data_IF_828093671052
#
_entry.id   IF_828093671052
#
_cell.length_a   1.000
_cell.length_b   1.000
_cell.length_c   1.000
_cell.angle_alpha   90.00
_cell.angle_beta   90.00
_cell.angle_gamma   90.00
#
_symmetry.space_group_name_H-M   'P 1'
#
loop_
_entity.id
_entity.type
_entity.pdbx_description
1 polymer ?
#
# COMPACT_ATOMS: atom_id res chain seq x y z
N UNK A 1 -13.41 -51.09 -13.69
CA UNK A 1 -13.69 -49.36 -14.07
C UNK A 1 -14.72 -48.59 -12.74
N UNK A 2 -15.78 -49.49 -11.89
CA UNK A 2 -16.23 -48.72 -11.23
C UNK A 2 -15.37 -48.58 -9.70
N UNK A 3 -14.63 -49.00 -9.56
CA UNK A 3 -13.31 -48.91 -8.61
C UNK A 3 -12.87 -47.64 -8.79
N UNK A 4 -12.06 -47.45 -9.73
CA UNK A 4 -11.14 -46.49 -9.78
C UNK A 4 -11.86 -45.11 -10.26
N UNK A 5 -13.18 -45.25 -10.90
CA UNK A 5 -14.17 -44.22 -10.50
C UNK A 5 -14.24 -43.61 -9.26
N UNK A 6 -14.72 -44.28 -8.57
CA UNK A 6 -14.85 -44.13 -7.16
C UNK A 6 -13.29 -43.23 -6.27
N UNK A 7 -12.32 -43.95 -6.66
CA UNK A 7 -10.93 -43.34 -5.73
C UNK A 7 -10.88 -41.76 -6.71
N UNK A 8 -11.06 -41.70 -7.85
CA UNK A 8 -10.85 -40.25 -8.46
C UNK A 8 -11.60 -39.46 -7.91
N UNK A 9 -12.69 -40.16 -7.71
CA UNK A 9 -13.86 -39.03 -6.86
C UNK A 9 -13.78 -38.57 -5.57
N UNK A 10 -13.10 -39.41 -4.44
CA UNK A 10 -12.41 -39.39 -3.55
C UNK A 10 -11.30 -38.49 -3.62
N UNK A 11 -10.41 -38.71 -4.88
CA UNK A 11 -9.42 -37.85 -4.78
C UNK A 11 -9.38 -36.54 -5.04
N UNK A 12 -10.62 -36.33 -5.84
CA UNK A 12 -11.38 -34.66 -6.36
C UNK A 12 -12.26 -34.27 -5.28
N UNK A 13 -12.23 -34.89 -4.33
CA UNK A 13 -13.22 -34.16 -2.89
C UNK A 13 -12.19 -33.93 -2.30
N UNK A 14 -11.34 -34.21 -1.65
CA UNK A 14 -10.25 -34.39 -1.02
C UNK A 14 -9.55 -33.02 -1.48
N UNK A 15 -8.99 -33.14 -2.86
CA UNK A 15 -8.32 -31.90 -3.42
C UNK A 15 -9.20 -30.73 -3.10
N UNK A 16 -10.38 -30.75 -3.76
CA UNK A 16 -11.40 -29.54 -3.35
C UNK A 16 -11.44 -29.16 -1.73
N UNK A 17 -11.51 -30.01 -1.02
CA UNK A 17 -11.46 -29.50 0.72
C UNK A 17 -9.92 -28.84 0.89
N UNK A 18 -8.89 -29.19 0.11
CA UNK A 18 -7.69 -28.80 0.72
C UNK A 18 -7.60 -27.18 -0.07
N UNK A 19 -8.19 -26.84 -1.38
CA UNK A 19 -8.14 -25.76 -1.90
C UNK A 19 -8.98 -24.54 -1.06
N UNK A 20 -10.29 -25.21 -0.70
CA UNK A 20 -11.39 -24.44 0.60
C UNK A 20 -10.33 -24.25 1.76
N UNK A 21 -9.72 -25.12 2.32
CA UNK A 21 -8.83 -24.50 3.45
C UNK A 21 -7.74 -23.58 3.10
N UNK A 22 -7.12 -23.47 1.70
CA UNK A 22 -5.72 -22.92 1.64
C UNK A 22 -6.80 -20.80 0.84
N UNK A 23 -7.86 -21.22 0.38
CA UNK A 23 -8.82 -20.44 0.24
C UNK A 23 -8.99 -19.55 1.42
N UNK A 24 -9.63 -20.17 2.56
CA UNK A 24 -10.04 -19.34 4.14
C UNK A 24 -8.72 -18.90 4.32
N UNK A 25 -7.65 -19.66 4.39
CA UNK A 25 -6.35 -18.86 5.38
C UNK A 25 -6.12 -17.82 4.42
N UNK A 26 -6.10 -17.72 3.14
CA UNK A 26 -5.48 -16.45 2.14
C UNK A 26 -6.33 -15.65 2.44
N UNK A 27 -7.79 -16.02 2.51
CA UNK A 27 -8.81 -14.88 3.01
C UNK A 27 -8.54 -13.76 4.36
N UNK A 28 -8.45 -14.81 5.59
CA UNK A 28 -8.07 -14.62 6.92
C UNK A 28 -6.67 -13.80 6.75
N UNK A 29 -5.61 -14.43 6.04
CA UNK A 29 -4.37 -13.43 6.37
C UNK A 29 -4.37 -12.01 5.63
N UNK A 30 -5.44 -11.82 4.51
CA UNK A 30 -5.38 -10.89 3.67
C UNK A 30 -6.19 -9.74 4.46
N UNK A 31 -7.45 -10.41 5.26
CA UNK A 31 -7.52 -9.62 6.34
C UNK A 31 -7.08 -8.94 7.39
N UNK A 32 -6.16 -9.99 7.99
CA UNK A 32 -5.04 -9.56 9.18
C UNK A 32 -4.44 -9.07 8.47
N UNK A 33 -3.96 -8.59 7.59
CA UNK A 33 -2.68 -7.87 7.04
C UNK A 33 -3.31 -6.08 7.48
N UNK A 34 -2.69 -6.21 9.12
CA UNK A 34 -3.05 -4.76 9.65
C UNK A 34 -2.81 -3.62 8.17
N UNK A 35 -3.62 -2.24 7.89
CA UNK A 35 -3.10 -1.37 7.39
C UNK A 35 -1.99 -0.97 8.26
N UNK A 36 -0.74 -0.31 7.47
CA UNK A 36 0.57 0.16 7.69
C UNK A 36 0.35 0.98 9.27
N UNK A 37 0.89 0.90 10.58
CA UNK A 37 0.61 1.21 11.88
C UNK A 37 1.49 2.60 11.78
N UNK A 38 2.65 2.45 10.64
CA UNK A 38 3.24 3.73 10.68
C UNK A 38 3.85 4.23 9.43
N UNK A 39 3.64 5.42 9.42
CA UNK A 39 4.03 5.93 7.55
C UNK A 39 5.45 6.33 7.64
N UNK A 40 6.27 6.04 8.03
CA UNK A 40 7.77 6.25 8.49
C UNK A 40 8.02 5.37 6.99
N UNK A 41 9.19 5.70 6.36
CA UNK A 41 9.61 5.03 4.98
C UNK A 41 9.35 5.98 3.76
N UNK A 42 10.36 5.13 2.66
CA UNK A 42 9.98 5.68 1.01
C UNK A 42 8.98 4.92 0.25
N UNK A 43 8.33 6.06 -0.48
CA UNK A 43 7.01 5.64 -1.41
C UNK A 43 7.64 6.23 -1.92
N UNK A 44 6.96 5.52 -3.36
CA UNK A 44 7.31 6.08 -5.02
C UNK A 44 5.91 5.77 -5.22
N UNK A 45 5.77 6.82 -6.70
CA UNK A 45 4.16 6.36 -7.57
C UNK A 45 4.83 4.90 -8.05
N UNK A 46 3.23 4.04 -8.12
CA UNK A 46 3.33 3.04 -9.15
C UNK A 46 3.21 2.63 -10.56
N UNK A 47 2.94 4.61 -11.06
CA UNK A 47 2.41 4.56 -12.50
C UNK A 47 3.42 4.87 -13.21
N UNK A 48 3.48 3.94 -14.78
CA UNK A 48 3.94 4.73 -15.59
C UNK A 48 4.46 5.97 -15.75
N UNK A 49 4.98 6.90 -15.73
CA UNK A 49 4.62 7.66 -15.92
C UNK A 49 5.75 8.56 -16.34
N UNK A 50 6.22 9.30 -16.87
CA UNK A 50 7.44 9.94 -17.01
C UNK A 50 8.18 11.27 -16.41
N UNK A 51 7.31 11.19 -14.97
CA UNK A 51 7.43 11.86 -13.84
C UNK A 51 7.37 10.88 -12.38
N UNK A 52 7.95 10.73 -11.81
CA UNK A 52 8.10 10.11 -10.70
C UNK A 52 7.84 11.11 -9.40
N UNK A 53 6.73 10.87 -8.56
CA UNK A 53 6.58 11.15 -7.42
C UNK A 53 7.61 10.58 -6.35
N UNK A 54 8.32 10.77 -5.21
CA UNK A 54 8.75 10.45 -4.15
C UNK A 54 8.35 10.92 -3.25
N UNK A 55 7.82 10.62 -2.19
CA UNK A 55 7.52 10.51 -0.40
C UNK A 55 8.68 10.31 0.44
N UNK A 56 9.06 10.61 1.22
CA UNK A 56 9.73 10.32 2.13
C UNK A 56 9.04 11.11 3.53
N UNK A 57 8.43 9.91 4.59
CA UNK A 57 8.77 10.16 5.91
C UNK A 57 9.40 9.69 7.16
N UNK A 58 9.46 10.46 7.49
CA UNK A 58 10.59 10.76 8.63
C UNK A 58 10.09 10.66 9.89
N UNK A 59 11.00 10.44 11.06
CA UNK A 59 10.18 10.79 12.50
C UNK A 59 8.95 11.82 12.72
N UNK A 60 9.49 13.28 12.42
CA UNK A 60 8.62 14.66 12.47
C UNK A 60 8.44 15.21 11.30
N UNK A 61 8.96 14.81 10.06
CA UNK A 61 9.09 15.46 8.97
C UNK A 61 8.79 14.76 7.77
N UNK A 62 8.37 15.53 6.86
CA UNK A 62 7.98 14.71 5.38
C UNK A 62 8.82 15.68 3.84
N UNK A 63 8.82 14.95 3.12
CA UNK A 63 9.30 15.74 1.68
C UNK A 63 8.76 14.91 0.46
N UNK A 64 8.37 15.48 -0.23
CA UNK A 64 8.21 14.82 -2.15
C UNK A 64 9.12 15.62 -2.80
N UNK A 65 9.81 14.53 -3.47
CA UNK A 65 10.36 14.70 -5.00
C UNK A 65 9.59 14.26 -6.31
N UNK A 66 9.52 15.31 -6.82
CA UNK A 66 9.52 15.36 -8.24
C UNK A 66 10.51 15.30 -9.12
N UNK A 67 10.73 14.07 -9.73
CA UNK A 67 11.80 13.81 -10.52
C UNK A 67 12.83 13.98 -9.55
N UNK A 68 13.91 14.54 -9.70
CA UNK A 68 15.36 15.22 -8.71
C UNK A 68 15.27 16.46 -7.97
N UNK A 69 13.63 16.70 -8.07
CA UNK A 69 13.93 18.25 -7.20
C UNK A 69 12.28 18.20 -5.90
N UNK A 70 13.06 18.28 -5.08
CA UNK A 70 12.09 18.53 -3.67
C UNK A 70 11.13 19.75 -3.63
N UNK A 71 9.85 19.20 -3.94
CA UNK A 71 8.76 20.21 -4.34
C UNK A 71 8.27 20.66 -3.35
N UNK A 72 8.24 19.67 -2.03
CA UNK A 72 7.45 20.16 -1.00
C UNK A 72 8.16 19.41 0.56
N UNK A 73 8.01 20.38 1.53
CA UNK A 73 8.58 19.50 2.41
C UNK A 73 8.02 20.36 3.69
N UNK A 74 7.53 19.65 4.86
CA UNK A 74 7.01 19.85 6.17
C UNK A 74 7.13 18.98 7.10
N UNK A 75 6.02 18.99 7.97
CA UNK A 75 5.73 18.10 9.30
C UNK A 75 4.27 17.76 8.83
N UNK A 76 4.54 16.17 9.70
CA UNK A 76 3.10 15.58 9.85
C UNK A 76 2.56 15.29 10.83
N UNK A 77 1.05 14.82 11.32
CA UNK A 77 0.68 14.19 12.36
C UNK A 77 -0.55 13.04 11.92
N UNK A 78 -0.67 12.18 13.00
CA UNK A 78 -1.49 11.28 12.72
C UNK A 78 -2.83 11.67 13.23
N UNK A 79 -4.02 11.97 12.58
CA UNK A 79 -5.28 12.52 12.62
C UNK A 79 -5.77 11.48 13.42
N UNK A 80 -5.90 9.72 12.52
CA UNK A 80 -6.68 9.17 13.15
C UNK A 80 -6.39 7.90 12.52
N UNK A 81 -6.46 6.69 12.99
CA UNK A 81 -5.93 5.27 12.30
C UNK A 81 -4.86 5.10 11.82
N UNK A 82 -5.17 4.97 10.57
CA UNK A 82 -3.82 5.17 9.27
C UNK A 82 -3.80 6.42 8.32
N UNK A 83 -4.63 7.78 8.70
CA UNK A 83 -4.84 8.64 8.18
C UNK A 83 -3.96 9.64 8.76
N UNK A 84 -3.29 10.37 7.90
CA UNK A 84 -2.21 11.47 8.70
C UNK A 84 -2.24 12.66 7.50
N UNK A 85 -2.10 14.08 8.49
CA UNK A 85 -2.25 14.88 7.66
C UNK A 85 -0.52 15.94 7.41
N UNK A 86 -0.84 16.38 6.44
CA UNK A 86 1.22 16.70 5.86
C UNK A 86 0.90 18.10 5.88
N UNK A 87 0.91 18.92 6.70
CA UNK A 87 1.08 20.34 6.57
C UNK A 87 2.49 20.76 5.91
N UNK A 88 2.51 20.85 4.81
CA UNK A 88 3.64 20.95 3.67
C UNK A 88 3.85 22.87 3.91
N UNK A 89 4.96 23.30 3.32
CA UNK A 89 5.26 24.39 3.22
C UNK A 89 4.00 25.60 2.62
N UNK A 90 3.93 24.77 0.75
CA UNK A 90 3.01 25.38 0.09
C UNK A 90 1.43 24.63 0.10
N UNK A 91 1.29 23.27 0.31
CA UNK A 91 0.37 22.52 0.83
C UNK A 91 -0.68 21.81 2.03
N UNK A 92 -1.51 21.74 2.33
CA UNK A 92 -1.86 20.73 3.33
C UNK A 92 -2.30 19.29 2.63
N UNK A 93 -1.80 18.16 3.01
CA UNK A 93 -1.93 16.94 2.18
C UNK A 93 -2.67 15.98 3.50
N UNK A 94 -4.09 15.20 2.79
CA UNK A 94 -4.19 14.03 3.82
C UNK A 94 -3.58 12.75 3.25
N UNK A 95 -3.51 12.37 3.97
CA UNK A 95 -2.30 10.93 3.26
C UNK A 95 -3.12 9.68 4.47
N UNK A 96 -3.55 8.42 3.60
CA UNK A 96 -4.00 7.48 3.88
C UNK A 96 -3.56 6.62 3.60
N UNK A 97 -2.77 5.69 4.69
CA UNK A 97 -2.44 4.38 4.64
C UNK A 97 -3.35 3.42 4.53
N UNK A 98 -3.69 2.89 3.28
CA UNK A 98 -4.65 1.42 2.79
C UNK A 98 -3.01 0.00 2.11
N UNK A 99 -3.09 -0.85 3.28
CA UNK A 99 -2.34 -1.68 3.57
C UNK A 99 -0.36 -1.06 3.15
N UNK A 100 -0.14 -1.54 2.47
CA UNK A 100 1.25 -1.07 1.87
C UNK A 100 1.29 0.05 1.00
N UNK A 101 0.29 0.55 0.83
CA UNK A 101 -0.05 1.53 -0.58
C UNK A 101 -0.86 2.81 -0.10
N UNK A 102 -0.30 4.58 -0.60
CA UNK A 102 -1.38 5.56 0.06
C UNK A 102 -1.93 6.08 -1.01
N UNK A 103 -2.69 7.26 -1.76
CA UNK A 103 -3.05 7.65 -2.52
C UNK A 103 -3.28 9.38 -2.28
N UNK A 104 -2.46 9.95 -3.24
CA UNK A 104 -2.41 11.26 -3.13
C UNK A 104 -3.25 12.11 -4.44
N UNK A 105 -4.01 12.81 -3.78
CA UNK A 105 -4.65 13.64 -5.12
C UNK A 105 -3.57 14.77 -5.65
N UNK A 106 -3.50 14.54 -6.77
CA UNK A 106 -2.29 15.61 -7.37
C UNK A 106 -3.50 16.90 -7.84
N UNK A 107 -3.80 18.21 -7.68
CA UNK A 107 -4.59 18.94 -7.43
C UNK A 107 -4.76 19.79 -8.59
N UNK A 108 -2.74 19.51 -8.92
CA UNK A 108 -2.39 20.47 -10.49
C UNK A 108 -3.01 19.52 -12.05
N UNK A 109 -3.18 18.36 -12.28
CA UNK A 109 -2.85 17.62 -12.72
C UNK A 109 -5.00 16.83 -12.85
N UNK A 110 -5.13 17.00 -11.47
CA UNK A 110 -6.50 16.99 -10.95
C UNK A 110 -6.78 15.34 -11.34
N UNK A 111 -5.39 14.49 -10.76
CA UNK A 111 -5.79 13.17 -10.68
C UNK A 111 -5.46 12.43 -9.42
N UNK A 112 -5.88 11.20 -9.53
CA UNK A 112 -5.04 10.45 -8.52
C UNK A 112 -3.86 9.43 -8.21
N UNK A 113 -2.80 9.83 -7.48
CA UNK A 113 -1.80 8.78 -7.85
C UNK A 113 -1.47 8.07 -6.51
N UNK A 114 -1.19 6.36 -6.90
CA UNK A 114 -0.97 5.48 -6.32
C UNK A 114 0.30 5.59 -5.77
N UNK A 115 0.68 5.63 -4.55
CA UNK A 115 2.59 5.37 -4.41
C UNK A 115 2.22 4.54 -3.54
N UNK A 116 3.75 2.94 -3.34
CA UNK A 116 3.77 2.13 -2.78
C UNK A 116 5.22 2.22 -1.92
N UNK A 117 5.06 1.65 -1.03
CA UNK A 117 6.06 1.57 0.13
C UNK A 117 7.33 0.50 -0.64
N UNK A 118 8.37 1.53 -0.54
CA UNK A 118 9.58 0.66 -1.66
C UNK A 118 10.72 0.18 -0.14
N UNK A 119 10.80 1.28 1.05
CA UNK A 119 11.35 0.98 1.82
C UNK A 119 10.94 1.42 3.19
N UNK A 120 11.32 0.99 4.57
CA UNK A 120 10.79 1.48 5.81
C UNK A 120 12.21 2.37 6.61
N UNK A 121 13.48 2.48 5.38
CA UNK A 121 13.84 3.75 5.74
C UNK A 121 13.79 4.67 4.70
N UNK A 122 13.57 5.89 5.09
CA UNK A 122 13.79 7.04 4.25
C UNK A 122 14.43 6.80 3.35
N UNK A 123 14.90 7.38 2.21
CA UNK A 123 15.94 7.91 1.40
C UNK A 123 16.00 9.40 1.47
N UNK A 124 17.27 9.58 1.52
CA UNK A 124 17.82 11.09 1.34
C UNK A 124 17.47 11.58 0.22
#
# INVERSE_FOLDING_TARGET
>A
MKQNKKIILSFSLILNIILVVLLIFSIYNLNKEKPLEYIKGFYQSTEYLPDVYEFNFTEKEFFIKFNDSIIEKGKYHKYKNNIYICYGEKSIQVVSLLNKNFYIYDNNNNRVIELKKISNIPSS
#
